data_IF_695342395225
#
_entry.id   IF_695342395225
#
_cell.length_a   1.000
_cell.length_b   1.000
_cell.length_c   1.000
_cell.angle_alpha   90.00
_cell.angle_beta   90.00
_cell.angle_gamma   90.00
#
_symmetry.space_group_name_H-M   'P 1'
#
loop_
_entity.id
_entity.type
_entity.pdbx_description
1 polymer ?
#
# COMPACT_ATOMS: atom_id res chain seq x y z
N UNK A 1 -4.80 5.15 12.46
CA UNK A 1 -4.81 6.74 12.84
C UNK A 1 -5.22 7.21 11.16
N UNK A 2 -6.30 8.23 11.08
CA UNK A 2 -6.51 8.60 9.47
C UNK A 2 -5.69 9.85 9.05
N UNK A 3 -4.60 9.17 8.76
CA UNK A 3 -3.67 10.41 7.92
C UNK A 3 -4.05 10.99 6.48
N UNK A 4 -5.00 10.37 5.74
CA UNK A 4 -5.67 10.75 4.61
C UNK A 4 -6.45 11.60 4.04
N UNK A 5 -7.27 11.62 5.80
CA UNK A 5 -9.13 12.48 5.38
C UNK A 5 -8.68 14.25 4.79
N UNK A 6 -7.33 14.70 5.72
CA UNK A 6 -7.37 15.69 5.52
C UNK A 6 -6.76 16.44 4.27
N UNK A 7 -6.20 15.64 3.56
CA UNK A 7 -5.16 15.96 2.18
C UNK A 7 -5.74 15.80 1.37
N UNK A 8 -6.82 16.44 -0.11
CA UNK A 8 -7.46 16.02 -0.86
C UNK A 8 -6.15 15.30 -2.30
N UNK A 9 -6.40 14.39 -2.72
CA UNK A 9 -5.90 13.57 -3.80
C UNK A 9 -5.78 14.39 -5.42
N UNK A 10 -4.74 15.09 -5.78
CA UNK A 10 -4.76 15.14 -7.06
C UNK A 10 -5.12 14.58 -8.23
N UNK A 11 -5.36 13.09 -7.85
CA UNK A 11 -5.90 12.68 -8.81
C UNK A 11 -6.55 10.87 -7.81
N UNK A 12 -7.93 10.41 -8.50
CA UNK A 12 -8.38 9.30 -8.03
C UNK A 12 -8.72 8.17 -9.31
N UNK A 13 -8.27 6.88 -9.34
CA UNK A 13 -8.43 5.96 -10.27
C UNK A 13 -8.80 4.89 -9.47
N UNK A 14 -9.92 4.12 -10.11
CA UNK A 14 -10.39 2.43 -10.07
C UNK A 14 -8.94 1.79 -10.90
N UNK A 15 -8.71 1.13 -9.40
CA UNK A 15 -7.35 0.37 -9.85
C UNK A 15 -7.61 -1.17 -9.22
N UNK A 16 -7.28 -2.59 -9.87
CA UNK A 16 -7.10 -3.91 -9.57
C UNK A 16 -5.99 -3.94 -9.13
N UNK A 17 -5.83 -4.75 -7.83
CA UNK A 17 -4.59 -5.17 -7.05
C UNK A 17 -4.55 -6.56 -7.63
N UNK A 18 -3.16 -7.55 -7.67
CA UNK A 18 -3.07 -8.58 -7.52
C UNK A 18 -3.26 -8.92 -6.35
N UNK A 19 -4.15 -10.67 -6.31
CA UNK A 19 -4.53 -10.91 -5.41
C UNK A 19 -3.54 -11.63 -4.54
N UNK A 20 -2.35 -11.98 -4.76
CA UNK A 20 -1.49 -12.35 -3.93
C UNK A 20 -0.42 -11.00 -3.24
N UNK A 21 -0.65 -10.32 -3.63
CA UNK A 21 0.07 -8.88 -3.12
C UNK A 21 -0.81 -8.41 -1.98
N UNK A 22 -2.32 -8.35 -2.76
CA UNK A 22 -3.26 -8.31 -1.10
C UNK A 22 -3.39 -9.06 -0.04
N UNK A 23 -3.29 -10.47 -0.52
CA UNK A 23 -3.37 -11.16 0.37
C UNK A 23 -1.74 -11.21 1.52
N UNK A 24 -0.22 -11.55 0.87
CA UNK A 24 0.53 -10.79 1.68
C UNK A 24 0.38 -10.26 2.58
N UNK A 25 -0.16 -8.80 2.42
CA UNK A 25 -0.36 -7.49 3.31
C UNK A 25 -1.29 -7.99 4.17
N UNK A 26 -2.66 -8.77 3.59
CA UNK A 26 -3.38 -9.12 4.99
C UNK A 26 -2.73 -10.27 5.67
N UNK A 27 -2.17 -10.56 5.21
CA UNK A 27 -1.56 -12.09 6.29
C UNK A 27 0.22 -10.98 7.07
N UNK A 28 0.31 -10.22 6.83
CA UNK A 28 1.54 -9.74 7.54
C UNK A 28 0.90 -8.82 8.59
N UNK A 29 -0.36 -7.93 8.42
CA UNK A 29 -1.25 -7.14 9.46
C UNK A 29 -1.51 -7.91 10.47
N UNK A 30 -1.75 -9.46 9.87
CA UNK A 30 -2.12 -10.67 10.69
C UNK A 30 -1.35 -11.12 11.75
N UNK A 31 0.12 -11.20 10.96
CA UNK A 31 0.87 -12.33 11.92
C UNK A 31 2.00 -10.90 12.41
N UNK A 32 2.22 -9.84 11.73
CA UNK A 32 3.09 -8.68 12.42
C UNK A 32 2.85 -7.81 13.32
N UNK A 33 1.66 -7.00 12.24
CA UNK A 33 1.42 -5.81 13.19
C UNK A 33 0.28 -5.09 12.12
N UNK A 34 -0.79 -4.38 13.03
CA UNK A 34 -1.79 -3.24 12.27
C UNK A 34 -2.06 -2.13 13.40
N UNK A 35 -1.35 -1.23 12.48
CA UNK A 35 -0.39 -0.90 11.53
C UNK A 35 0.72 -1.46 11.48
N UNK A 36 1.12 -1.44 9.99
CA UNK A 36 2.47 -2.29 10.23
C UNK A 36 3.29 -0.84 9.10
N UNK A 37 3.98 -0.75 9.15
CA UNK A 37 4.70 0.22 8.88
C UNK A 37 6.44 -0.62 8.09
N UNK A 38 6.44 -0.26 6.90
CA UNK A 38 7.80 -1.08 6.14
C UNK A 38 8.23 0.63 5.52
N UNK A 39 10.06 0.00 5.84
CA UNK A 39 10.98 1.29 5.02
C UNK A 39 11.46 0.40 3.37
N UNK A 40 10.97 1.19 2.35
CA UNK A 40 11.29 0.73 1.50
C UNK A 40 12.38 1.29 0.78
N UNK A 41 14.04 1.13 1.48
CA UNK A 41 15.22 2.14 1.52
C UNK A 41 15.67 2.09 0.03
N UNK A 42 15.57 1.13 -1.11
CA UNK A 42 16.03 1.41 -2.39
C UNK A 42 15.30 2.47 -3.21
N UNK A 43 13.98 2.75 -2.75
CA UNK A 43 13.19 3.83 -3.33
C UNK A 43 12.55 4.94 -2.29
N UNK A 44 13.71 5.24 -1.10
CA UNK A 44 13.63 6.53 -0.60
C UNK A 44 12.15 6.65 0.01
N UNK A 45 11.32 5.57 0.84
CA UNK A 45 9.76 5.52 0.36
C UNK A 45 9.54 5.26 1.86
N UNK A 46 8.66 5.23 2.77
CA UNK A 46 7.80 4.60 3.75
C UNK A 46 6.23 4.77 3.38
N UNK A 47 6.17 3.03 3.70
CA UNK A 47 4.59 2.81 3.90
C UNK A 47 4.47 2.80 5.16
N UNK A 48 3.00 2.78 5.30
CA UNK A 48 1.92 2.39 6.58
C UNK A 48 0.71 1.54 5.66
N UNK A 49 0.73 0.50 6.27
CA UNK A 49 -0.17 -0.52 6.05
C UNK A 49 -1.63 -0.55 6.88
N UNK A 50 -2.55 -0.11 7.14
CA UNK A 50 -3.70 -1.14 7.67
C UNK A 50 -4.75 -1.47 6.79
N UNK A 51 -5.64 -2.03 7.32
CA UNK A 51 -6.55 -2.70 6.57
C UNK A 51 -7.73 -2.42 5.94
N UNK A 52 -7.82 -0.98 5.77
CA UNK A 52 -8.68 -0.27 4.97
C UNK A 52 -7.76 0.74 4.10
N UNK A 53 -6.57 1.07 4.10
CA UNK A 53 -5.82 1.64 3.31
C UNK A 53 -4.00 1.27 3.23
N UNK A 54 -3.79 1.27 2.54
CA UNK A 54 -2.35 1.57 2.51
C UNK A 54 -1.58 2.79 1.49
N UNK A 55 -0.49 3.47 2.58
CA UNK A 55 -0.22 4.61 1.69
C UNK A 55 1.34 4.55 1.91
N UNK A 56 1.89 5.39 1.03
CA UNK A 56 3.53 5.52 0.84
C UNK A 56 3.70 6.88 0.49
N UNK A 57 4.89 7.35 1.27
CA UNK A 57 5.55 8.94 1.58
C UNK A 57 6.54 8.66 0.97
N UNK A 58 7.20 9.91 0.71
CA UNK A 58 8.80 10.20 0.54
C UNK A 58 9.52 10.43 2.00
N UNK A 59 10.29 9.48 2.22
CA UNK A 59 11.07 9.49 3.58
C UNK A 59 11.51 10.92 3.92
N UNK A 60 11.59 12.02 3.17
CA UNK A 60 12.08 13.26 3.15
C UNK A 60 10.49 13.99 2.90
N UNK A 61 9.54 13.64 3.14
CA UNK A 61 8.57 14.42 3.23
C UNK A 61 7.18 13.48 3.32
N UNK A 62 6.89 13.09 5.03
CA UNK A 62 6.51 12.19 5.29
C UNK A 62 4.54 13.00 5.60
N UNK A 63 4.76 14.71 6.02
CA UNK A 63 3.60 14.81 5.99
C UNK A 63 2.40 15.57 4.51
N UNK A 64 3.13 14.71 3.15
CA UNK A 64 2.35 14.57 2.25
C UNK A 64 2.44 12.89 1.57
N UNK A 65 1.44 12.59 1.88
CA UNK A 65 0.98 11.23 0.85
C UNK A 65 1.70 11.03 -0.71
N UNK A 66 2.90 10.14 -1.21
CA UNK A 66 3.06 10.27 -2.30
C UNK A 66 1.70 9.60 -3.14
N UNK A 67 1.26 8.27 -2.62
CA UNK A 67 -0.02 7.37 -3.12
C UNK A 67 -0.48 6.63 -2.05
N UNK A 68 -1.88 6.63 -2.20
CA UNK A 68 -2.25 5.20 -1.31
C UNK A 68 -3.17 4.25 -2.38
N UNK A 69 -3.74 3.87 -1.42
CA UNK A 69 -4.53 2.28 -2.09
C UNK A 69 -5.59 2.57 -0.72
N UNK A 70 -7.16 2.26 -1.47
CA UNK A 70 -7.95 2.41 0.06
C UNK A 70 -9.37 1.81 -0.85
N UNK A 71 -10.12 1.68 0.12
CA UNK A 71 -11.47 1.12 -0.14
C UNK A 71 -11.28 -0.91 -1.18
N UNK A 72 -10.26 -1.42 -0.77
CA UNK A 72 -10.35 -2.68 -0.55
C UNK A 72 -11.63 -3.94 -1.02
N UNK A 73 -12.40 -3.99 -2.22
CA UNK A 73 -13.28 -4.69 -2.06
C UNK A 73 -12.68 -6.31 -2.50
N UNK A 74 -12.19 -6.65 -1.57
CA UNK A 74 -12.05 -8.29 -1.03
C UNK A 74 -13.54 -8.68 -0.51
N UNK A 75 -14.19 -9.50 -1.45
CA UNK A 75 -15.53 -10.91 -0.78
C UNK A 75 -14.78 -12.20 -0.27
N UNK A 76 -15.18 -12.80 0.52
CA UNK A 76 -14.86 -13.82 0.95
C UNK A 76 -14.13 -15.30 0.28
N UNK A 77 -15.15 -15.02 -0.97
CA UNK A 77 -15.40 -16.22 -1.59
C UNK A 77 -14.07 -16.62 -3.07
N UNK A 78 -13.28 -15.98 -3.19
CA UNK A 78 -11.90 -16.04 -4.23
C UNK A 78 -10.42 -14.95 -3.40
N UNK A 79 -9.76 -16.08 -3.40
CA UNK A 79 -8.35 -15.36 -3.16
C UNK A 79 -7.42 -15.66 -4.20
N UNK A 80 -7.87 -15.84 -5.61
CA UNK A 80 -7.22 -15.41 -6.32
C UNK A 80 -7.70 -14.47 -7.57
N UNK A 81 -8.77 -13.71 -7.18
CA UNK A 81 -8.86 -12.56 -8.48
C UNK A 81 -8.68 -11.76 -7.33
N UNK A 82 -8.57 -10.31 -8.60
CA UNK A 82 -7.75 -9.23 -8.36
C UNK A 82 -8.70 -8.06 -7.30
N UNK A 83 -7.97 -7.61 -6.97
CA UNK A 83 -8.82 -6.68 -6.20
C UNK A 83 -8.91 -5.97 -5.94
N UNK A 84 -10.46 -5.34 -6.43
CA UNK A 84 -10.85 -3.68 -6.95
C UNK A 84 -10.96 -3.03 -6.00
N UNK A 85 -9.77 -1.77 -6.02
CA UNK A 85 -9.80 -0.56 -5.06
C UNK A 85 -9.88 0.77 -5.92
N UNK A 86 -9.21 1.75 -4.81
CA UNK A 86 -9.16 3.18 -5.12
C UNK A 86 -7.77 3.52 -4.95
N UNK A 87 -6.90 3.93 -6.26
CA UNK A 87 -5.46 4.54 -6.10
C UNK A 87 -5.38 5.66 -6.21
N UNK A 88 -5.38 6.59 -5.13
CA UNK A 88 -5.20 7.82 -4.87
C UNK A 88 -3.46 8.29 -5.21
N UNK A 89 -3.60 9.39 -6.18
CA UNK A 89 -2.09 9.91 -6.46
C UNK A 89 -1.94 11.64 -5.98
N UNK A 90 -1.08 11.69 -5.20
CA UNK A 90 -0.80 12.96 -4.60
C UNK A 90 0.08 13.91 -5.08
N UNK A 91 0.87 13.55 -5.53
CA UNK A 91 2.03 14.40 -6.84
C UNK A 91 1.66 13.85 -8.49
N UNK A 92 1.99 15.08 -9.11
CA UNK A 92 2.69 14.67 -10.57
C UNK A 92 3.52 13.52 -10.92
N UNK A 93 3.33 12.87 -12.10
CA UNK A 93 3.85 11.49 -11.59
C UNK A 93 4.35 10.48 -10.94
N UNK A 94 3.60 10.61 -9.73
CA UNK A 94 3.90 10.02 -8.73
C UNK A 94 3.13 7.99 -9.29
N UNK A 95 2.68 8.27 -10.29
CA UNK A 95 2.03 6.78 -10.93
C UNK A 95 3.15 5.70 -11.15
N UNK A 96 4.21 6.71 -12.07
CA UNK A 96 5.38 6.05 -12.70
C UNK A 96 6.25 5.18 -11.27
N UNK A 97 6.37 5.59 -10.10
CA UNK A 97 6.69 4.66 -9.35
C UNK A 97 5.74 3.44 -8.62
N UNK A 98 4.61 3.76 -9.12
CA UNK A 98 3.91 2.16 -8.86
C UNK A 98 4.25 1.20 -8.97
N UNK A 99 4.58 0.43 -9.83
CA UNK A 99 4.99 -0.45 -10.32
C UNK A 99 5.75 -0.85 -9.42
N UNK A 100 6.95 -0.08 -9.08
CA UNK A 100 8.69 -0.67 -8.04
C UNK A 100 7.92 -0.22 -6.44
N UNK A 101 7.04 0.40 -6.22
CA UNK A 101 6.55 0.37 -4.95
C UNK A 101 6.01 -0.81 -4.59
N UNK A 102 4.93 -0.93 -5.45
CA UNK A 102 4.36 -2.63 -4.95
C UNK A 102 5.18 -3.84 -4.95
N UNK A 103 6.45 -3.94 -5.76
CA UNK A 103 7.15 -4.69 -5.99
C UNK A 103 7.81 -4.74 -4.58
N UNK A 104 8.30 -3.80 -4.51
CA UNK A 104 9.43 -3.81 -2.90
C UNK A 104 8.65 -4.13 -1.92
N UNK A 105 7.26 -3.26 -2.13
CA UNK A 105 6.47 -3.44 -1.10
C UNK A 105 6.56 -5.36 -0.39
N UNK A 106 5.62 -5.81 -1.69
CA UNK A 106 5.99 -7.51 -2.02
C UNK A 106 6.79 -8.18 -0.83
N UNK A 107 8.35 -7.81 -1.57
CA UNK A 107 9.49 -8.38 -1.13
C UNK A 107 10.21 -8.42 0.34
N UNK A 108 9.99 -6.86 0.77
CA UNK A 108 10.05 -6.33 2.01
C UNK A 108 8.70 -7.36 3.16
N UNK A 109 7.62 -7.85 2.58
CA UNK A 109 7.13 -8.19 3.10
C UNK A 109 7.08 -10.38 3.22
N UNK A 110 7.53 -10.42 1.87
CA UNK A 110 7.99 -11.58 2.28
C UNK A 110 9.29 -12.24 3.00
N UNK A 111 9.84 -10.92 3.14
CA UNK A 111 11.42 -11.15 4.13
C UNK A 111 11.08 -10.86 5.66
N UNK A 112 10.06 -10.19 5.92
CA UNK A 112 9.22 -10.60 7.33
C UNK A 112 8.84 -11.41 7.95
N UNK A 113 8.08 -11.80 6.34
CA UNK A 113 6.82 -12.77 7.09
C UNK A 113 7.85 -13.99 7.25
N UNK A 114 9.18 -14.32 6.73
CA UNK A 114 9.89 -15.94 6.90
C UNK A 114 10.74 -15.80 7.85
N UNK A 115 11.10 -14.39 8.78
CA UNK A 115 12.31 -13.96 9.75
C UNK A 115 11.63 -14.54 11.32
N UNK A 116 10.27 -15.14 10.91
CA UNK A 116 9.30 -15.20 12.38
C UNK A 116 9.02 -16.65 12.82
#
# INVERSE_FOLDING_TARGET
MNFLRDIPPLRSIPYALDAALYNHVRLALLRIGNPLELELEKLGIDMVLEKACWVGYHEQQISLPLIAWEGFDSGRSALDTPVGCTMHLYHQHSWLQMPKILTAMDEELQLRLTTK
#
